data_IF_690476600081
#
_entry.id   IF_690476600081
#
_cell.length_a   1.000
_cell.length_b   1.000
_cell.length_c   1.000
_cell.angle_alpha   90.00
_cell.angle_beta   90.00
_cell.angle_gamma   90.00
#
_symmetry.space_group_name_H-M   'P 1'
#
loop_
_entity.id
_entity.type
_entity.pdbx_description
1 polymer ?
#
# COMPACT_ATOMS: atom_id res chain seq x y z
N UNK A 1 -13.08 8.49 8.58
CA UNK A 1 -11.85 8.12 7.70
C UNK A 1 -10.90 8.42 7.93
N UNK A 2 -9.79 8.21 9.01
CA UNK A 2 -8.19 8.33 9.23
C UNK A 2 -7.23 7.88 8.15
N UNK A 3 -6.93 8.88 7.85
CA UNK A 3 -5.26 8.32 7.05
C UNK A 3 -3.95 8.24 7.80
N UNK A 4 -3.30 7.19 8.18
CA UNK A 4 -2.06 6.79 8.61
C UNK A 4 -0.98 6.59 7.68
N UNK A 5 0.07 7.34 7.87
CA UNK A 5 1.02 7.43 7.07
C UNK A 5 2.16 6.12 7.65
N UNK A 6 2.16 5.44 6.74
CA UNK A 6 3.16 4.11 7.02
C UNK A 6 4.77 4.16 6.74
N UNK A 7 4.85 4.63 5.21
CA UNK A 7 6.20 4.74 4.98
C UNK A 7 6.60 6.47 5.45
N UNK A 8 7.82 6.71 6.22
CA UNK A 8 8.95 8.13 6.75
C UNK A 8 9.45 8.21 6.46
N UNK A 9 10.07 9.75 6.45
CA UNK A 9 11.55 9.29 6.00
C UNK A 9 12.37 8.90 7.26
N UNK A 10 13.41 8.14 6.89
CA UNK A 10 13.81 7.28 8.15
C UNK A 10 13.42 6.07 8.23
N UNK A 11 12.19 6.15 8.14
CA UNK A 11 11.82 4.65 7.89
C UNK A 11 10.35 4.15 6.39
N UNK A 12 11.75 3.50 5.84
CA UNK A 12 10.75 3.49 4.53
C UNK A 12 10.22 2.13 4.82
N UNK A 13 8.47 2.19 4.15
CA UNK A 13 8.41 0.78 4.20
C UNK A 13 7.99 0.09 2.51
N UNK A 14 8.55 -1.20 2.61
CA UNK A 14 8.02 -1.47 1.08
C UNK A 14 7.70 -3.36 1.30
N UNK A 15 6.73 -3.61 0.43
CA UNK A 15 5.98 -4.67 0.52
C UNK A 15 5.80 -5.14 -1.04
N UNK A 16 6.20 -6.57 -1.10
CA UNK A 16 6.02 -7.10 -2.53
C UNK A 16 4.36 -7.93 -2.50
N UNK A 17 3.55 -7.40 -3.91
CA UNK A 17 2.82 -7.73 -4.01
C UNK A 17 1.77 -9.08 -3.40
N UNK A 18 2.54 -10.04 -3.19
CA UNK A 18 2.03 -11.27 -2.51
C UNK A 18 1.83 -10.55 -0.73
N UNK A 19 2.30 -9.84 -0.32
CA UNK A 19 2.81 -9.49 1.16
C UNK A 19 2.00 -8.42 1.15
N UNK A 20 1.26 -7.29 0.85
CA UNK A 20 0.61 -6.28 0.49
C UNK A 20 -0.26 -6.69 1.98
N UNK A 21 -0.78 -5.87 2.89
CA UNK A 21 -1.63 -6.05 3.79
C UNK A 21 -2.78 -5.88 3.57
N UNK A 22 -3.76 -6.62 4.06
CA UNK A 22 -5.68 -6.34 3.78
C UNK A 22 -5.74 -5.29 5.39
N UNK A 23 -6.30 -4.11 4.67
CA UNK A 23 -7.04 -3.37 5.91
C UNK A 23 -7.90 -3.99 6.51
N UNK A 24 -8.43 -3.62 7.34
CA UNK A 24 -9.31 -4.08 8.23
C UNK A 24 -10.82 -4.88 7.39
N UNK A 25 -9.91 -6.12 7.10
CA UNK A 25 -10.41 -7.57 5.93
C UNK A 25 -10.64 -6.99 4.66
N UNK A 26 -10.42 -5.85 4.06
CA UNK A 26 -10.60 -5.68 2.85
C UNK A 26 -11.64 -3.96 2.75
N UNK A 27 -11.90 -3.43 3.84
CA UNK A 27 -12.75 -2.48 4.02
C UNK A 27 -11.67 -0.98 3.83
N UNK A 28 -10.71 -1.11 4.47
CA UNK A 28 -9.83 -0.05 4.32
C UNK A 28 -8.60 -0.14 3.21
N UNK A 29 -7.86 0.65 2.64
CA UNK A 29 -7.21 0.89 1.45
C UNK A 29 -5.91 0.92 1.89
N UNK A 30 -4.95 0.64 0.98
CA UNK A 30 -3.32 0.95 1.39
C UNK A 30 -3.14 1.42 -0.13
N UNK A 31 -2.36 2.83 -0.07
CA UNK A 31 -1.65 3.07 -0.93
C UNK A 31 -0.08 2.95 -1.07
N UNK A 32 -0.19 2.31 -2.10
CA UNK A 32 1.34 2.25 -2.65
C UNK A 32 1.81 3.48 -3.93
N UNK A 33 3.16 3.30 -3.36
CA UNK A 33 4.23 3.81 -5.28
C UNK A 33 4.59 2.77 -5.72
N UNK A 34 4.76 2.28 -6.75
CA UNK A 34 5.11 1.00 -7.58
C UNK A 34 5.88 1.85 -8.13
N UNK A 35 6.82 1.05 -9.40
CA UNK A 35 7.91 1.44 -10.32
C UNK A 35 6.91 1.89 -11.42
N UNK A 36 5.62 1.33 -11.79
CA UNK A 36 4.53 1.99 -12.67
C UNK A 36 3.11 3.18 -12.18
N UNK A 37 3.54 3.71 -10.89
CA UNK A 37 3.07 4.91 -10.64
C UNK A 37 2.42 4.52 -9.23
N UNK A 38 1.24 5.60 -8.65
CA UNK A 38 0.75 5.17 -7.18
C UNK A 38 -0.47 4.83 -7.81
N UNK A 39 -0.94 3.66 -6.70
CA UNK A 39 -2.08 2.52 -6.61
C UNK A 39 -2.23 2.05 -5.31
N UNK A 40 -4.01 1.54 -5.63
CA UNK A 40 -4.15 0.67 -4.46
C UNK A 40 -3.50 -1.07 -3.89
N UNK A 41 -4.09 -1.24 -3.07
CA UNK A 41 -3.74 -2.14 -2.91
C UNK A 41 -3.98 -3.51 -3.59
N UNK A 42 -5.43 -3.22 -3.96
CA UNK A 42 -6.05 -3.90 -5.25
C UNK A 42 -5.30 -4.21 -6.48
N UNK A 43 -5.49 -2.92 -6.73
CA UNK A 43 -4.51 -2.69 -8.49
C UNK A 43 -2.68 -3.25 -8.19
N UNK A 44 -2.58 -3.09 -7.45
CA UNK A 44 -1.23 -3.69 -7.58
C UNK A 44 -0.96 -5.24 -6.87
N UNK A 45 -2.23 -5.98 -6.66
CA UNK A 45 -1.80 -7.24 -6.71
C UNK A 45 -2.52 -7.76 -7.70
N UNK A 46 -3.50 -7.13 -8.59
CA UNK A 46 -4.14 -7.49 -10.25
C UNK A 46 -2.94 -7.14 -10.97
N UNK A 47 -2.15 -6.09 -11.10
CA UNK A 47 -0.62 -6.26 -11.62
C UNK A 47 0.31 -7.13 -11.45
N UNK A 48 0.35 -7.59 -9.95
CA UNK A 48 1.69 -8.00 -9.71
C UNK A 48 2.80 -7.22 -9.06
N UNK A 49 2.56 -6.25 -9.01
CA UNK A 49 3.56 -5.47 -8.85
C UNK A 49 3.65 -4.75 -7.04
N UNK A 50 4.54 -4.68 -6.73
CA UNK A 50 5.29 -4.27 -5.01
C UNK A 50 5.44 -3.40 -5.12
N UNK A 51 5.51 -2.68 -4.30
CA UNK A 51 5.97 -0.97 -4.12
C UNK A 51 6.40 -0.29 -2.69
N UNK A 52 6.52 1.25 -2.50
CA UNK A 52 6.52 1.51 -1.21
C UNK A 52 4.61 1.65 -0.86
N UNK A 53 4.92 1.51 0.38
CA UNK A 53 3.51 1.81 0.85
C UNK A 53 3.72 2.69 1.74
N UNK A 54 2.57 4.14 1.30
CA UNK A 54 2.95 5.27 1.87
C UNK A 54 1.86 5.63 2.64
N UNK A 55 0.53 5.06 2.96
CA UNK A 55 -0.43 5.18 3.61
C UNK A 55 -1.99 4.35 3.41
N UNK A 56 -2.26 4.30 4.79
CA UNK A 56 -3.82 3.47 4.77
C UNK A 56 -4.72 4.18 5.40
N UNK A 57 -5.94 4.13 4.81
CA UNK A 57 -7.28 5.28 4.91
C UNK A 57 -8.35 3.52 5.42
N UNK A 58 -8.85 4.31 6.43
CA UNK A 58 -10.10 3.41 6.84
C UNK A 58 -10.99 4.47 7.86
#
# INVERSE_FOLDING_TARGET
>A
TILKRISRPGLRIYSNYQRIPRILGGMGIAILSTSQGIMTDREARLEGVGGEILCYIW
#
